data_IF_848892245763
#
_entry.id   IF_848892245763
#
_cell.length_a   1.000
_cell.length_b   1.000
_cell.length_c   1.000
_cell.angle_alpha   90.00
_cell.angle_beta   90.00
_cell.angle_gamma   90.00
#
_symmetry.space_group_name_H-M   'P 1'
#
loop_
_entity.id
_entity.type
_entity.pdbx_description
1 polymer ?
#
# COMPACT_ATOMS: atom_id res chain seq x y z
N UNK A 1 -18.34 0.32 47.66
CA UNK A 1 -18.18 -0.39 47.34
C UNK A 1 -18.88 -0.72 45.99
N UNK A 2 -17.65 -0.62 44.69
CA UNK A 2 -18.35 -0.39 43.47
C UNK A 2 -16.75 -0.25 42.41
N UNK A 3 -16.84 -1.33 41.68
CA UNK A 3 -15.56 -1.43 40.81
C UNK A 3 -15.51 -0.60 39.78
N UNK A 4 -13.77 0.35 40.05
CA UNK A 4 -13.71 1.42 38.94
C UNK A 4 -13.38 0.89 37.65
N UNK A 5 -13.74 1.81 36.75
CA UNK A 5 -13.38 1.56 35.52
C UNK A 5 -11.62 1.56 35.60
N UNK A 6 -10.98 0.79 34.79
CA UNK A 6 -9.85 1.21 33.96
C UNK A 6 -9.37 2.19 32.85
N UNK A 7 -9.10 3.25 33.30
CA UNK A 7 -8.52 4.01 32.48
C UNK A 7 -7.62 3.73 31.55
N UNK A 8 -7.24 4.67 29.97
CA UNK A 8 -6.25 3.71 29.21
C UNK A 8 -4.71 3.44 29.40
N UNK A 9 -4.60 2.94 28.30
CA UNK A 9 -3.01 2.95 28.09
C UNK A 9 -2.42 1.90 26.88
N UNK A 10 -1.22 2.34 25.82
CA UNK A 10 -1.50 1.63 24.79
C UNK A 10 -0.92 0.25 24.72
N UNK A 11 -1.74 -0.22 24.42
CA UNK A 11 -1.61 -1.99 24.39
C UNK A 11 -0.39 -2.33 24.04
N UNK A 12 0.78 -2.84 24.74
CA UNK A 12 2.09 -3.49 24.72
C UNK A 12 1.54 -4.62 24.49
N UNK A 13 1.47 -5.49 23.26
CA UNK A 13 1.33 -6.92 23.47
C UNK A 13 2.21 -7.34 24.46
N UNK A 14 1.88 -8.21 25.05
CA UNK A 14 2.52 -9.05 26.14
C UNK A 14 2.56 -10.53 25.45
N UNK A 15 2.87 -10.53 24.42
CA UNK A 15 3.17 -12.39 23.95
C UNK A 15 4.85 -12.41 24.20
N UNK A 16 5.07 -13.84 25.16
CA UNK A 16 6.00 -14.34 25.13
C UNK A 16 7.14 -14.88 23.58
N UNK A 17 6.41 -14.92 22.61
CA UNK A 17 6.98 -14.90 21.22
C UNK A 17 7.23 -14.32 20.63
N UNK A 18 8.18 -12.97 20.34
CA UNK A 18 8.64 -11.63 19.94
C UNK A 18 9.85 -11.74 20.49
N UNK A 19 10.79 -12.28 20.10
CA UNK A 19 12.38 -12.65 20.13
C UNK A 19 12.81 -11.12 19.56
N UNK A 20 13.56 -10.04 19.86
CA UNK A 20 14.18 -9.09 19.31
C UNK A 20 15.29 -10.08 18.30
N UNK A 21 14.80 -9.55 16.68
CA UNK A 21 16.03 -9.89 15.90
C UNK A 21 16.74 -9.07 16.10
N UNK A 22 18.04 -9.70 16.99
CA UNK A 22 19.24 -9.13 17.46
C UNK A 22 20.48 -9.96 16.09
N UNK A 23 20.81 -9.90 15.12
CA UNK A 23 22.26 -9.93 14.52
C UNK A 23 23.51 -10.64 15.59
N UNK A 24 24.21 -11.45 15.09
CA UNK A 24 24.72 -12.26 15.78
C UNK A 24 26.32 -10.92 15.49
N UNK A 25 27.06 -11.25 16.67
CA UNK A 25 28.43 -10.15 16.37
C UNK A 25 29.63 -11.12 16.43
N UNK A 26 30.14 -11.08 15.33
CA UNK A 26 31.10 -11.96 14.46
C UNK A 26 32.90 -11.42 15.69
N UNK A 27 32.99 -11.96 16.14
CA UNK A 27 34.57 -12.60 16.77
C UNK A 27 35.83 -12.45 15.60
N UNK A 28 36.14 -11.28 15.56
CA UNK A 28 38.24 -11.30 15.09
C UNK A 28 38.34 -11.93 13.76
N UNK A 29 38.93 -11.46 12.82
CA UNK A 29 39.62 -12.30 12.07
C UNK A 29 40.98 -11.50 10.76
N UNK A 30 41.87 -11.11 11.15
CA UNK A 30 43.15 -11.06 10.00
C UNK A 30 42.81 -10.08 8.86
N UNK A 31 43.25 -8.99 9.29
CA UNK A 31 43.95 -8.34 7.83
C UNK A 31 44.58 -9.36 6.62
N UNK A 32 44.23 -9.52 5.89
CA UNK A 32 44.60 -10.25 4.72
C UNK A 32 45.33 -9.52 3.72
N UNK A 33 46.00 -9.36 3.46
CA UNK A 33 46.93 -8.60 2.06
C UNK A 33 46.90 -9.38 0.91
N UNK A 34 46.13 -8.91 0.41
CA UNK A 34 46.18 -9.08 -1.01
C UNK A 34 44.12 -8.58 -1.66
N UNK A 35 44.78 -7.89 -2.90
CA UNK A 35 45.63 -7.69 -4.14
C UNK A 35 45.72 -5.89 -4.42
N UNK A 36 46.61 -5.50 -4.36
CA UNK A 36 47.36 -4.11 -4.33
C UNK A 36 46.99 -4.55 -6.29
N UNK A 37 46.05 -3.49 -6.67
CA UNK A 37 46.18 -3.84 -8.43
C UNK A 37 47.44 -2.63 -9.35
N UNK A 38 48.21 -3.35 -9.77
CA UNK A 38 49.43 -2.93 -10.25
C UNK A 38 48.65 -2.03 -11.53
N UNK A 39 49.52 -0.70 -11.02
CA UNK A 39 49.03 0.66 -12.02
C UNK A 39 49.89 -0.23 -13.30
N UNK A 40 48.72 -0.08 -14.24
CA UNK A 40 49.84 -0.18 -15.77
C UNK A 40 50.54 1.31 -16.04
N UNK A 41 51.48 1.08 -16.54
CA UNK A 41 52.23 1.99 -17.16
C UNK A 41 51.81 2.52 -18.62
N UNK A 42 51.35 3.29 -19.10
CA UNK A 42 51.19 3.80 -20.79
C UNK A 42 49.69 4.89 -20.87
N UNK A 43 50.07 6.25 -20.95
CA UNK A 43 49.24 7.12 -21.24
C UNK A 43 49.00 7.01 -23.05
N UNK A 44 47.70 7.15 -23.20
CA UNK A 44 47.33 7.06 -24.87
C UNK A 44 46.17 8.20 -24.34
N UNK A 45 46.31 9.08 -24.88
CA UNK A 45 45.12 10.30 -25.04
C UNK A 45 43.94 9.86 -25.78
N UNK A 46 43.03 9.70 -25.34
CA UNK A 46 42.08 9.72 -26.85
C UNK A 46 41.10 8.11 -26.77
N UNK A 47 40.76 8.03 -25.69
CA UNK A 47 39.28 7.85 -25.42
C UNK A 47 38.58 7.17 -23.97
N UNK A 48 37.96 8.49 -23.97
CA UNK A 48 36.90 8.31 -23.20
C UNK A 48 36.27 7.04 -22.45
N UNK A 49 36.50 6.13 -21.75
CA UNK A 49 35.34 5.06 -21.58
C UNK A 49 33.82 5.39 -21.31
N UNK A 50 33.00 5.31 -22.58
CA UNK A 50 31.82 5.51 -22.64
C UNK A 50 31.26 4.18 -21.87
N UNK A 51 31.12 3.59 -20.86
CA UNK A 51 30.92 3.00 -19.89
C UNK A 51 29.75 3.94 -20.37
N UNK A 52 28.27 2.90 -20.64
CA UNK A 52 27.00 3.36 -20.87
C UNK A 52 26.75 3.02 -19.69
N UNK A 53 26.27 4.75 -19.16
CA UNK A 53 26.56 4.44 -17.67
C UNK A 53 24.98 4.44 -17.02
N UNK A 54 25.13 3.13 -16.32
CA UNK A 54 24.03 2.39 -16.09
C UNK A 54 22.46 2.94 -15.38
N UNK A 55 23.08 4.02 -14.85
CA UNK A 55 22.52 5.19 -14.10
C UNK A 55 21.73 6.58 -15.45
N UNK A 56 21.53 6.17 -16.31
CA UNK A 56 21.16 7.15 -17.63
C UNK A 56 19.50 7.02 -17.45
N UNK A 57 19.08 5.61 -17.12
CA UNK A 57 17.68 4.80 -17.12
C UNK A 57 16.83 5.75 -16.16
N UNK A 58 17.57 5.72 -15.03
CA UNK A 58 16.40 6.51 -14.27
C UNK A 58 16.12 8.16 -13.83
N UNK A 59 17.08 8.74 -14.78
CA UNK A 59 16.57 10.42 -14.75
C UNK A 59 15.09 10.91 -15.64
N UNK A 60 14.90 10.03 -16.40
CA UNK A 60 13.80 10.36 -16.97
C UNK A 60 11.92 10.12 -16.85
N UNK A 61 11.82 10.35 -16.13
CA UNK A 61 10.21 9.86 -15.23
C UNK A 61 9.97 11.32 -15.67
N UNK A 62 8.69 11.41 -16.57
CA UNK A 62 8.15 12.59 -17.07
C UNK A 62 6.85 12.77 -15.92
N UNK A 63 6.82 14.02 -15.34
CA UNK A 63 6.15 14.29 -13.90
C UNK A 63 4.63 14.75 -14.98
N UNK A 64 5.07 15.49 -16.18
CA UNK A 64 3.51 16.14 -16.79
C UNK A 64 3.16 15.23 -17.23
N UNK A 65 3.06 14.20 -18.05
CA UNK A 65 2.65 13.23 -18.14
C UNK A 65 2.49 11.47 -17.41
N UNK A 66 1.86 11.59 -16.17
CA UNK A 66 1.95 10.38 -15.80
C UNK A 66 1.63 9.48 -16.06
N UNK A 67 2.08 8.32 -16.14
CA UNK A 67 2.10 6.51 -16.39
C UNK A 67 1.05 6.34 -15.53
N UNK A 68 0.08 4.90 -16.72
CA UNK A 68 -0.95 4.75 -15.85
C UNK A 68 -0.21 3.78 -14.51
N UNK A 69 1.39 3.67 -14.35
CA UNK A 69 1.62 2.83 -13.12
C UNK A 69 1.39 3.65 -11.79
N UNK A 70 0.96 5.20 -12.19
CA UNK A 70 0.58 6.25 -10.54
C UNK A 70 -0.90 5.38 -10.14
N UNK A 71 -1.54 4.49 -10.50
CA UNK A 71 -2.17 3.98 -10.10
C UNK A 71 -1.85 2.74 -8.83
N UNK A 72 -0.54 1.89 -9.37
CA UNK A 72 -0.07 1.57 -7.91
C UNK A 72 0.86 2.20 -6.84
N UNK A 73 0.76 3.53 -7.25
CA UNK A 73 1.16 4.43 -5.50
C UNK A 73 -0.10 4.30 -4.89
N UNK A 74 0.24 4.50 -3.72
CA UNK A 74 -0.01 5.07 -2.42
C UNK A 74 -1.05 6.21 -2.59
N UNK A 75 -2.49 6.70 -2.44
CA UNK A 75 -2.94 7.54 -2.40
C UNK A 75 -2.43 9.07 -2.30
N UNK A 76 -1.95 9.24 -1.27
CA UNK A 76 -1.46 10.54 -0.85
C UNK A 76 0.19 10.48 -1.45
N UNK A 77 0.79 9.80 -2.20
CA UNK A 77 2.00 9.86 -3.02
C UNK A 77 1.99 9.93 -4.67
N UNK A 78 1.20 10.18 -5.08
CA UNK A 78 0.08 10.29 -6.41
C UNK A 78 0.21 11.39 -6.57
N UNK A 79 1.01 12.59 -7.84
CA UNK A 79 1.26 13.43 -8.40
C UNK A 79 0.06 14.26 -7.81
N UNK A 80 -1.34 13.23 -8.35
CA UNK A 80 -2.36 14.29 -7.58
C UNK A 80 -3.19 13.75 -6.66
N UNK A 81 -3.42 13.93 -5.32
CA UNK A 81 -4.30 12.77 -4.77
C UNK A 81 -5.32 12.81 -4.97
N UNK A 82 -5.40 11.63 -4.89
CA UNK A 82 -6.97 11.26 -5.08
C UNK A 82 -7.27 10.03 -4.03
N UNK A 83 -8.85 9.83 -4.03
CA UNK A 83 -9.42 9.13 -3.35
C UNK A 83 -9.64 7.17 -4.05
N UNK A 84 -9.49 6.24 -3.24
CA UNK A 84 -9.58 4.78 -3.98
C UNK A 84 -10.95 4.41 -3.86
N UNK A 85 -11.97 5.31 -2.60
CA UNK A 85 -12.94 5.19 -2.79
C UNK A 85 -14.43 5.71 -3.61
N UNK A 86 -15.58 4.59 -3.92
CA UNK A 86 -16.01 5.48 -5.30
C UNK A 86 -17.43 5.02 -4.48
N UNK A 87 -18.29 5.99 -5.06
CA UNK A 87 -20.17 4.99 -4.77
C UNK A 87 -20.35 3.92 -5.94
N UNK A 88 -21.21 3.32 -5.56
CA UNK A 88 -22.02 2.18 -6.42
C UNK A 88 -23.41 2.09 -6.12
N UNK A 89 -23.78 2.01 -7.31
CA UNK A 89 -25.35 1.60 -7.02
C UNK A 89 -25.60 0.04 -7.01
N UNK A 90 -26.33 -0.58 -5.98
CA UNK A 90 -26.51 -2.09 -5.45
C UNK A 90 -27.92 -1.92 -5.56
N UNK A 91 -27.99 -2.92 -6.27
CA UNK A 91 -29.85 -2.98 -6.47
C UNK A 91 -30.05 -4.54 -5.75
N UNK A 92 -30.99 -4.28 -4.94
CA UNK A 92 -31.50 -5.55 -3.87
C UNK A 92 -31.85 -6.41 -4.59
N UNK A 93 -31.52 -7.93 -4.62
CA UNK A 93 -32.37 -9.15 -4.83
C UNK A 93 -33.68 -9.48 -4.90
N UNK A 94 -34.64 -8.49 -3.74
CA UNK A 94 -36.04 -8.45 -3.23
C UNK A 94 -36.34 -7.28 -4.31
N UNK A 95 -36.60 -6.13 -3.53
CA UNK A 95 -36.77 -5.23 -3.84
C UNK A 95 -36.60 -4.26 -5.24
N UNK A 96 -35.92 -4.62 -5.51
CA UNK A 96 -34.93 -4.35 -7.41
C UNK A 96 -35.09 -3.07 -6.87
N UNK A 97 -34.78 -2.51 -6.16
CA UNK A 97 -34.67 -0.76 -5.91
C UNK A 97 -32.81 -0.37 -5.83
N UNK A 98 -32.65 0.04 -6.68
CA UNK A 98 -31.02 0.96 -6.56
C UNK A 98 -31.14 1.77 -5.35
N UNK A 99 -30.32 1.54 -4.96
CA UNK A 99 -29.51 2.28 -3.28
C UNK A 99 -27.82 2.49 -3.58
N UNK A 100 -27.93 3.60 -3.69
CA UNK A 100 -26.44 4.42 -3.85
C UNK A 100 -25.87 4.04 -1.94
N UNK A 101 -24.48 3.24 -2.85
CA UNK A 101 -23.63 3.02 -1.42
C UNK A 101 -22.14 3.18 -1.30
N UNK A 102 -21.57 3.96 -0.25
CA UNK A 102 -20.19 4.17 -0.17
C UNK A 102 -19.22 2.74 -0.08
N UNK A 103 -18.73 2.95 -1.14
CA UNK A 103 -17.51 1.27 -1.22
C UNK A 103 -16.77 0.98 0.01
N UNK A 104 -16.57 2.21 0.83
CA UNK A 104 -15.65 1.39 2.19
C UNK A 104 -16.72 2.17 3.24
N UNK A 105 -18.62 2.19 3.04
CA UNK A 105 -19.10 2.26 4.43
C UNK A 105 -18.97 1.31 5.41
N UNK A 106 -19.05 2.57 6.54
CA UNK A 106 -18.81 1.79 8.37
C UNK A 106 -19.99 1.57 8.90
N UNK A 107 -21.28 1.62 8.23
CA UNK A 107 -22.25 0.77 9.01
C UNK A 107 -23.35 -0.06 7.95
N UNK A 108 -23.74 -0.77 8.67
CA UNK A 108 -24.62 -1.71 7.64
C UNK A 108 -25.49 -0.60 7.00
N UNK A 109 -25.43 -1.24 5.54
CA UNK A 109 -26.77 -0.36 4.91
C UNK A 109 -28.31 -1.57 4.56
N UNK A 110 -29.00 -1.04 4.26
CA UNK A 110 -30.56 -1.70 4.45
C UNK A 110 -30.55 -1.09 3.02
N UNK A 111 -32.12 -1.76 2.48
CA UNK A 111 -32.56 -1.47 1.34
C UNK A 111 -34.06 -0.61 2.08
N UNK A 112 -34.37 0.71 1.44
CA UNK A 112 -35.30 1.34 1.69
C UNK A 112 -36.66 0.57 2.04
N UNK A 113 -36.65 -0.33 0.79
CA UNK A 113 -37.93 -1.09 0.44
C UNK A 113 -37.92 -2.40 1.07
N UNK A 114 -37.13 -3.07 1.43
CA UNK A 114 -37.29 -4.60 2.07
C UNK A 114 -36.37 -4.64 3.24
N UNK A 115 -35.87 -4.06 3.77
CA UNK A 115 -34.94 -3.32 4.92
C UNK A 115 -33.82 -4.26 4.96
N UNK A 116 -33.81 -5.48 3.74
CA UNK A 116 -32.82 -6.43 3.98
C UNK A 116 -31.18 -5.65 3.88
N UNK A 117 -30.00 -6.01 4.67
CA UNK A 117 -28.96 -5.75 4.32
C UNK A 117 -28.21 -5.74 3.03
N UNK A 118 -27.82 -4.88 2.24
CA UNK A 118 -26.93 -4.53 1.57
C UNK A 118 -25.80 -4.99 1.41
N UNK A 119 -25.00 -3.95 2.20
CA UNK A 119 -23.48 -4.67 2.89
C UNK A 119 -23.21 -4.48 4.32
N UNK A 120 -22.14 -5.16 4.75
CA UNK A 120 -22.04 -5.66 5.98
C UNK A 120 -20.65 -4.59 6.21
N UNK A 121 -20.24 -3.71 6.94
CA UNK A 121 -18.99 -2.95 7.19
C UNK A 121 -17.71 -4.03 7.43
N UNK A 122 -16.14 -3.58 6.92
CA UNK A 122 -15.41 -4.39 7.05
C UNK A 122 -14.31 -3.21 7.62
N UNK A 123 -13.13 -3.88 7.54
CA UNK A 123 -12.16 -2.56 7.22
C UNK A 123 -11.53 -2.56 6.25
N UNK A 124 -11.83 -2.60 5.49
CA UNK A 124 -11.77 -2.23 4.06
C UNK A 124 -13.14 -1.79 3.34
N UNK A 125 -13.00 -2.55 1.61
CA UNK A 125 -14.48 -2.74 1.07
C UNK A 125 -15.63 -3.27 1.79
N UNK A 126 -16.70 -2.42 1.90
CA UNK A 126 -17.76 -3.03 2.28
C UNK A 126 -18.09 -4.26 2.06
N UNK A 127 -18.64 -5.52 2.33
CA UNK A 127 -18.90 -6.86 1.86
C UNK A 127 -20.55 -6.32 2.07
N UNK A 128 -20.41 -7.05 0.37
CA UNK A 128 -21.99 -6.95 -0.12
C UNK A 128 -22.15 -8.00 0.27
N UNK A 129 -23.38 -8.21 0.57
CA UNK A 129 -24.76 -9.93 0.53
C UNK A 129 -24.72 -10.06 -0.84
N UNK A 130 -25.34 -11.45 -0.96
CA UNK A 130 -25.09 -12.67 -2.22
C UNK A 130 -26.12 -11.85 -2.84
N UNK A 131 -26.18 -12.50 -4.05
CA UNK A 131 -27.05 -12.20 -4.76
C UNK A 131 -27.21 -10.34 -4.89
N UNK A 132 -26.85 -9.49 -4.20
CA UNK A 132 -26.76 -8.30 -4.73
C UNK A 132 -25.82 -7.72 -5.68
N UNK A 133 -26.29 -7.37 -7.57
CA UNK A 133 -25.79 -6.74 -8.47
C UNK A 133 -25.39 -5.29 -7.70
N UNK A 134 -23.74 -4.50 -8.31
CA UNK A 134 -23.82 -3.63 -8.09
C UNK A 134 -22.87 -2.65 -9.32
N UNK A 135 -23.22 -1.52 -9.86
CA UNK A 135 -22.85 -0.73 -10.38
C UNK A 135 -21.90 0.42 -10.01
N UNK A 136 -20.61 0.72 -10.42
CA UNK A 136 -19.89 1.83 -10.56
C UNK A 136 -20.34 2.92 -10.44
N UNK A 137 -21.12 4.36 -9.68
CA UNK A 137 -20.98 5.44 -10.32
C UNK A 137 -19.75 6.13 -10.82
N UNK A 138 -19.30 6.76 -12.00
CA UNK A 138 -18.83 7.84 -12.61
C UNK A 138 -18.94 8.66 -12.29
N UNK A 139 -18.07 9.64 -11.44
CA UNK A 139 -18.19 11.20 -11.09
C UNK A 139 -17.37 11.87 -12.22
#
# INVERSE_FOLDING_TARGET
MGPGLPSGGPGRCFSPHCHPWFPPREPGGGRREADVPSRPPGAGLGAQPVIPRLWEAELAKDLLHPSPEEKRKHKKKRLVQSPNSYFMDVKCPGCYKITTVFSHAQTVVLCVGCSTVLCQPTGGKARLTEGCSFRRKQH
#
